data_IF_849460484562
#
_entry.id   IF_849460484562
#
_cell.length_a   1.000
_cell.length_b   1.000
_cell.length_c   1.000
_cell.angle_alpha   90.00
_cell.angle_beta   90.00
_cell.angle_gamma   90.00
#
_symmetry.space_group_name_H-M   'P 1'
#
loop_
_entity.id
_entity.type
_entity.pdbx_description
1 polymer ?
#
# COMPACT_ATOMS: atom_id res chain seq x y z
N UNK A 1 -1.88 6.28 1.43
CA UNK A 1 -2.96 7.18 0.93
C UNK A 1 -2.82 8.41 -0.31
N UNK A 2 -3.42 8.64 -1.34
CA UNK A 2 -2.74 9.34 -1.96
C UNK A 2 -2.48 10.81 -1.62
N UNK A 3 -2.97 11.64 -0.50
CA UNK A 3 -2.80 12.65 0.16
C UNK A 3 -1.47 12.94 1.08
N UNK A 4 -1.04 11.40 1.67
CA UNK A 4 0.31 11.00 1.80
C UNK A 4 1.73 11.10 0.99
N UNK A 5 1.23 10.32 -0.23
CA UNK A 5 2.15 10.34 -1.35
C UNK A 5 2.54 11.67 -2.36
N UNK A 6 1.07 12.65 -2.24
CA UNK A 6 1.20 14.12 -2.59
C UNK A 6 2.38 14.92 -2.12
N UNK A 7 2.26 14.85 -0.27
CA UNK A 7 2.33 15.57 0.48
C UNK A 7 4.22 15.23 0.41
N UNK A 8 4.35 13.99 0.50
CA UNK A 8 5.90 13.95 0.38
C UNK A 8 6.49 14.28 -0.87
N UNK A 9 5.80 14.42 -2.24
CA UNK A 9 6.38 15.09 -3.31
C UNK A 9 6.62 16.21 -3.36
N UNK A 10 5.39 17.00 -2.70
CA UNK A 10 5.54 18.75 -2.35
C UNK A 10 6.70 18.80 -1.82
N UNK A 11 7.37 18.17 -0.45
CA UNK A 11 8.31 18.46 0.20
C UNK A 11 9.50 17.79 -0.35
N UNK A 12 9.56 16.72 -1.35
CA UNK A 12 10.58 16.42 -2.07
C UNK A 12 10.94 17.15 -3.01
N UNK A 13 10.28 18.06 -3.71
CA UNK A 13 10.31 19.26 -4.86
C UNK A 13 10.68 20.89 -3.76
N UNK A 14 9.93 20.77 -3.29
CA UNK A 14 10.43 22.29 -2.30
C UNK A 14 11.79 22.25 -1.60
N UNK A 15 12.18 21.26 -1.40
CA UNK A 15 13.37 21.08 -0.28
C UNK A 15 14.52 20.65 -1.63
N UNK A 16 14.16 20.23 -2.73
CA UNK A 16 14.94 20.00 -3.69
C UNK A 16 15.95 18.86 -3.29
N UNK A 17 15.26 17.86 -2.81
CA UNK A 17 15.88 16.81 -2.57
C UNK A 17 16.44 15.71 -3.41
N UNK A 18 17.88 14.73 -3.11
CA UNK A 18 18.22 14.04 -4.77
C UNK A 18 17.87 12.21 -3.83
N UNK A 19 18.15 11.61 -4.66
CA UNK A 19 17.66 9.90 -4.43
C UNK A 19 16.73 9.77 -4.63
N UNK A 20 16.59 8.25 -4.01
CA UNK A 20 15.19 7.60 -4.23
C UNK A 20 14.81 7.27 -2.04
N UNK A 21 13.26 7.50 -2.43
CA UNK A 21 12.14 7.52 -1.37
C UNK A 21 11.45 6.43 -1.52
N UNK A 22 11.20 5.79 -0.37
CA UNK A 22 9.71 4.90 -0.32
C UNK A 22 8.82 5.50 -0.26
N UNK A 23 7.75 5.96 -0.55
CA UNK A 23 6.74 6.94 -0.26
C UNK A 23 5.28 5.61 0.44
N UNK A 24 5.27 4.82 1.59
CA UNK A 24 4.65 4.51 1.77
C UNK A 24 4.08 4.39 3.16
N UNK A 25 2.95 3.99 3.56
CA UNK A 25 2.61 4.10 5.22
C UNK A 25 3.39 2.98 5.93
N UNK A 26 3.02 3.12 7.47
CA UNK A 26 3.71 2.37 8.68
C UNK A 26 3.33 1.09 8.65
N UNK A 27 1.92 0.27 7.82
CA UNK A 27 2.14 -1.24 8.31
C UNK A 27 2.13 -1.77 6.83
N UNK A 28 3.02 -2.36 6.64
CA UNK A 28 2.91 -3.38 5.57
C UNK A 28 1.73 -4.46 5.24
N UNK A 29 1.43 -4.26 4.14
CA UNK A 29 -0.72 -4.21 3.75
C UNK A 29 -0.29 -6.27 2.52
N UNK A 30 -0.32 -7.26 3.71
CA UNK A 30 0.09 -8.45 2.88
C UNK A 30 -1.74 -8.63 2.53
N UNK A 31 -1.62 -9.36 1.25
CA UNK A 31 -2.74 -9.37 0.39
C UNK A 31 -4.02 -9.97 1.91
N UNK A 32 -3.25 -11.66 1.78
CA UNK A 32 -4.28 -11.95 3.16
C UNK A 32 -5.09 -11.33 3.67
N UNK A 33 -4.68 -10.31 4.24
CA UNK A 33 -5.15 -9.04 5.10
C UNK A 33 -5.78 -8.02 4.34
N UNK A 34 -5.14 -7.00 3.85
CA UNK A 34 -6.25 -6.22 3.51
C UNK A 34 -7.23 -6.54 2.52
N UNK A 35 -6.78 -7.30 1.45
CA UNK A 35 -8.31 -7.77 0.56
C UNK A 35 -9.13 -8.31 1.15
N UNK A 36 -9.44 -8.90 2.46
CA UNK A 36 -10.93 -9.31 3.30
C UNK A 36 -11.16 -8.11 3.93
N UNK A 37 -10.44 -7.19 4.40
CA UNK A 37 -10.71 -5.79 5.07
C UNK A 37 -11.43 -4.88 3.88
N UNK A 38 -10.67 -4.65 3.28
CA UNK A 38 -11.44 -3.92 1.91
C UNK A 38 -12.92 -4.46 1.47
N UNK A 39 -13.01 -5.80 1.23
CA UNK A 39 -14.47 -5.92 0.72
C UNK A 39 -15.23 -5.71 1.94
N UNK A 40 -14.61 -5.90 3.59
CA UNK A 40 -15.82 -5.65 4.60
C UNK A 40 -16.20 -3.94 4.62
N UNK A 41 -15.30 -3.04 4.56
CA UNK A 41 -15.26 -2.08 4.45
C UNK A 41 -16.37 -1.29 3.08
N UNK A 42 -16.23 -2.08 1.88
CA UNK A 42 -16.36 -1.95 0.75
C UNK A 42 -18.46 -2.73 0.75
N UNK A 43 -18.56 -2.95 1.50
CA UNK A 43 -19.80 -3.94 2.07
C UNK A 43 -19.62 -5.39 0.87
N UNK A 44 -18.80 -5.92 0.40
CA UNK A 44 -18.76 -6.53 -0.83
C UNK A 44 -19.08 -8.16 -0.36
N UNK A 45 -18.56 -8.99 -0.92
CA UNK A 45 -18.89 -10.21 -0.72
C UNK A 45 -16.98 -10.68 -0.05
N UNK A 46 -17.01 -11.60 0.83
CA UNK A 46 -15.48 -12.40 1.16
C UNK A 46 -14.98 -12.98 0.28
N UNK A 47 -13.48 -11.83 -0.15
CA UNK A 47 -12.63 -13.06 -1.22
C UNK A 47 -12.18 -14.22 -1.13
N UNK A 48 -12.54 -15.42 -2.03
CA UNK A 48 -12.27 -16.71 -1.96
C UNK A 48 -10.66 -16.86 -1.77
N UNK A 49 -10.18 -17.97 -1.27
CA UNK A 49 -8.95 -18.46 -1.71
C UNK A 49 -8.37 -19.29 -2.42
N UNK A 50 -7.42 -18.95 -4.10
CA UNK A 50 -7.40 -19.68 -5.31
C UNK A 50 -5.66 -20.09 -4.90
N UNK A 51 -5.64 -21.30 -4.83
CA UNK A 51 -4.11 -21.88 -5.11
C UNK A 51 -3.52 -21.23 -6.01
N UNK A 52 -2.56 -20.71 -5.81
CA UNK A 52 -1.43 -20.44 -6.99
C UNK A 52 -1.59 -21.14 -8.19
N UNK A 53 -0.82 -22.23 -8.49
CA UNK A 53 -0.77 -23.04 -9.41
C UNK A 53 -2.30 -22.87 -10.20
N UNK A 54 -3.50 -22.81 -9.84
CA UNK A 54 -4.71 -22.81 -10.21
C UNK A 54 -4.62 -21.40 -10.73
N UNK A 55 -4.33 -20.08 -10.06
CA UNK A 55 -4.17 -18.55 -10.67
C UNK A 55 -3.46 -18.51 -11.93
N UNK A 56 -2.21 -18.83 -11.61
CA UNK A 56 -1.32 -18.59 -12.51
C UNK A 56 -1.65 -18.97 -14.16
N UNK A 57 -2.02 -19.80 -14.77
CA UNK A 57 -2.71 -19.76 -16.19
C UNK A 57 -3.97 -18.96 -16.37
N UNK A 58 -4.56 -18.18 -15.37
CA UNK A 58 -5.34 -17.63 -15.48
C UNK A 58 -5.32 -15.73 -15.40
N UNK A 59 -4.58 -15.54 -14.15
CA UNK A 59 -4.09 -14.37 -13.98
C UNK A 59 -2.69 -13.82 -14.50
N UNK A 60 -2.40 -14.90 -15.07
CA UNK A 60 -0.33 -14.71 -15.40
C UNK A 60 0.29 -14.40 -14.08
N UNK A 61 1.59 -14.97 -14.24
CA UNK A 61 2.71 -15.03 -13.41
C UNK A 61 3.00 -13.56 -12.72
N UNK A 62 2.86 -12.39 -13.19
CA UNK A 62 3.05 -11.00 -12.77
C UNK A 62 1.88 -10.56 -11.91
N UNK A 63 0.64 -11.23 -11.96
CA UNK A 63 -0.45 -10.94 -11.18
C UNK A 63 -0.15 -12.16 -9.68
N UNK A 64 0.27 -12.75 -10.05
CA UNK A 64 0.24 -14.09 -8.87
C UNK A 64 1.82 -13.53 -8.20
N UNK A 65 2.76 -13.49 -8.49
CA UNK A 65 3.90 -12.89 -8.07
C UNK A 65 3.44 -11.43 -7.30
N UNK A 66 2.72 -10.65 -7.57
CA UNK A 66 2.65 -9.59 -6.86
C UNK A 66 1.64 -9.67 -5.69
N UNK A 67 0.56 -10.82 -6.15
CA UNK A 67 -0.27 -11.31 -5.16
C UNK A 67 -0.21 -12.11 -3.22
N UNK A 68 1.36 -12.62 -4.16
CA UNK A 68 1.74 -13.62 -2.95
C UNK A 68 3.45 -13.69 -2.41
N UNK A 69 4.16 -12.46 -3.22
CA UNK A 69 5.38 -12.44 -3.12
C UNK A 69 5.83 -11.36 -2.43
N UNK A 70 4.72 -9.96 -2.70
CA UNK A 70 5.58 -8.92 -2.15
C UNK A 70 5.55 -8.70 -0.74
N UNK A 71 6.82 -7.40 -0.85
CA UNK A 71 7.14 -7.11 0.61
C UNK A 71 6.95 -5.60 0.95
N UNK A 72 7.03 -5.77 2.24
CA UNK A 72 6.99 -4.33 3.07
C UNK A 72 8.41 -3.58 2.73
N UNK A 73 8.07 -1.70 2.44
CA UNK A 73 8.75 -1.08 2.57
C UNK A 73 9.21 -0.27 3.59
N UNK A 74 10.19 -0.06 3.61
CA UNK A 74 10.44 1.46 4.83
C UNK A 74 10.53 2.29 3.96
N UNK A 75 9.74 3.62 5.16
CA UNK A 75 9.44 4.79 4.90
C UNK A 75 10.61 5.40 5.84
N UNK A 76 11.32 4.80 6.58
CA UNK A 76 12.37 6.03 7.74
C UNK A 76 13.14 6.73 6.84
N UNK A 77 13.62 6.55 5.63
CA UNK A 77 14.68 7.61 4.73
C UNK A 77 13.77 8.87 4.61
N UNK A 78 12.23 8.73 4.21
CA UNK A 78 11.33 9.84 3.74
C UNK A 78 11.25 10.75 4.81
N UNK A 79 10.75 9.96 6.27
CA UNK A 79 10.53 10.70 7.19
C UNK A 79 11.66 11.54 8.07
N UNK A 80 12.62 10.60 8.11
CA UNK A 80 13.81 11.33 8.51
C UNK A 80 14.94 12.55 7.83
N UNK A 81 14.33 12.34 6.23
CA UNK A 81 14.94 13.07 5.61
C UNK A 81 14.45 14.91 4.74
N UNK A 82 13.60 14.03 4.94
CA UNK A 82 12.15 15.09 4.29
C UNK A 82 11.28 16.12 5.48
N UNK A 83 11.64 15.43 6.83
CA UNK A 83 10.34 15.59 7.21
C UNK A 83 9.07 15.21 7.35
N UNK A 84 8.89 14.49 7.03
CA UNK A 84 7.13 13.80 6.40
C UNK A 84 7.20 13.08 7.58
N UNK A 85 5.71 13.40 7.73
CA UNK A 85 4.49 12.65 8.43
C UNK A 85 3.73 12.56 7.80
N UNK A 86 2.76 10.81 8.18
CA UNK A 86 2.07 10.66 7.74
C UNK A 86 0.71 10.98 8.25
N UNK A 87 -0.36 11.14 7.90
CA UNK A 87 -1.97 11.76 7.44
C UNK A 87 -2.43 10.32 8.11
N UNK A 88 -2.40 9.40 7.20
CA UNK A 88 -2.49 8.21 7.31
C UNK A 88 -2.04 7.12 7.40
N UNK A 89 -1.41 6.62 8.61
CA UNK A 89 -0.26 5.85 9.38
C UNK A 89 -0.54 4.48 8.79
N UNK A 90 -1.81 4.07 8.59
CA UNK A 90 -2.28 2.27 8.09
C UNK A 90 -3.31 2.53 7.07
N UNK A 91 -2.93 1.79 6.11
CA UNK A 91 -3.95 1.27 5.07
C UNK A 91 -4.76 1.20 5.60
N UNK A 92 -5.51 0.54 7.03
CA UNK A 92 -6.67 -0.06 7.40
C UNK A 92 -7.65 1.26 7.39
N UNK A 93 -6.83 2.70 8.08
CA UNK A 93 -7.42 3.89 8.28
C UNK A 93 -7.97 4.38 6.90
N UNK A 94 -6.86 4.53 6.35
CA UNK A 94 -7.10 4.57 4.53
C UNK A 94 -8.61 4.27 4.00
N UNK A 95 -8.58 2.91 3.94
CA UNK A 95 -9.76 2.23 3.39
C UNK A 95 -10.72 2.70 3.89
N UNK A 96 -11.15 2.83 5.32
CA UNK A 96 -12.11 3.13 6.41
C UNK A 96 -12.64 4.67 5.82
N UNK A 97 -11.59 5.60 5.67
CA UNK A 97 -12.33 6.88 5.53
C UNK A 97 -12.01 7.15 3.83
N UNK A 98 -12.10 6.01 3.01
CA UNK A 98 -12.33 6.25 1.77
C UNK A 98 -13.43 5.58 1.20
N UNK A 99 -13.98 4.85 1.62
CA UNK A 99 -15.36 4.09 1.62
C UNK A 99 -16.82 3.96 2.44
N UNK A 100 -16.12 4.91 3.58
CA UNK A 100 -17.35 5.21 4.94
C UNK A 100 -18.70 6.21 3.94
#
# INVERSE_FOLDING_TARGET
HLDDAASATVLAVEQKARGVFNIVDDEPAPVSEWLPYLAACAGAKRPMRVPTWLARPLAGEMVVMMMTEGRGFSNAKAKRELGWELRYPSWRQGFKEELA
#
